data_IF_312716978952
#
_entry.id   IF_312716978952
#
_cell.length_a   1.000
_cell.length_b   1.000
_cell.length_c   1.000
_cell.angle_alpha   90.00
_cell.angle_beta   90.00
_cell.angle_gamma   90.00
#
_symmetry.space_group_name_H-M   'P 1'
#
loop_
_entity.id
_entity.type
_entity.pdbx_description
1 polymer ?
#
# COMPACT_ATOMS: atom_id res chain seq x y z
N UNK A 1 6.12 -12.83 -7.39
CA UNK A 1 7.14 -12.93 -6.79
C UNK A 1 6.91 -12.53 -5.09
N UNK A 2 6.68 -11.35 -5.32
CA UNK A 2 6.74 -10.64 -4.04
C UNK A 2 5.69 -10.70 -3.06
N UNK A 3 4.19 -10.94 -3.82
CA UNK A 3 2.94 -11.80 -3.56
C UNK A 3 2.97 -12.88 -2.82
N UNK A 4 3.76 -13.58 -3.77
CA UNK A 4 4.41 -14.89 -3.10
C UNK A 4 5.20 -14.83 -1.74
N UNK A 5 6.06 -14.24 -1.50
CA UNK A 5 6.83 -13.90 -0.40
C UNK A 5 5.89 -13.38 0.48
N UNK A 6 5.43 -12.02 0.57
CA UNK A 6 4.38 -11.30 1.47
C UNK A 6 3.31 -12.78 1.91
N UNK A 7 2.63 -13.88 1.10
CA UNK A 7 1.61 -14.93 1.72
C UNK A 7 2.96 -15.86 2.71
N UNK A 8 4.03 -16.18 1.84
CA UNK A 8 4.52 -17.29 3.20
C UNK A 8 5.36 -16.87 4.12
N UNK A 9 5.80 -15.75 4.64
CA UNK A 9 6.37 -15.03 5.61
C UNK A 9 5.60 -14.03 6.02
N UNK A 10 4.46 -13.62 5.81
CA UNK A 10 3.79 -12.52 6.34
C UNK A 10 4.32 -11.19 6.35
N UNK A 11 5.38 -11.15 6.00
CA UNK A 11 5.73 -9.75 5.94
C UNK A 11 5.66 -8.45 4.77
N UNK A 12 5.80 -7.89 5.08
CA UNK A 12 5.47 -6.94 3.33
C UNK A 12 5.85 -7.32 1.73
N UNK A 13 5.75 -7.38 0.82
CA UNK A 13 6.18 -7.68 -0.37
C UNK A 13 6.67 -6.47 -1.06
N UNK A 14 8.15 -6.20 -1.44
CA UNK A 14 7.98 -5.09 -2.21
C UNK A 14 8.72 -5.33 -3.64
N UNK A 15 7.85 -4.37 -4.56
CA UNK A 15 8.12 -4.58 -6.00
C UNK A 15 8.64 -3.15 -6.61
N UNK A 16 9.86 -3.60 -7.14
CA UNK A 16 10.42 -1.78 -8.18
C UNK A 16 10.13 -2.38 -9.62
N UNK A 17 9.71 -1.10 -10.20
CA UNK A 17 9.58 -1.26 -11.54
C UNK A 17 10.00 0.31 -11.99
N UNK A 18 10.37 0.34 -13.57
CA UNK A 18 10.53 1.39 -14.03
C UNK A 18 9.41 2.16 -14.38
N UNK A 19 8.92 3.35 -14.73
CA UNK A 19 8.05 4.19 -15.52
C UNK A 19 7.32 3.60 -16.54
N UNK A 20 6.49 4.53 -17.17
CA UNK A 20 5.71 3.78 -18.28
C UNK A 20 5.44 2.31 -18.40
N UNK A 21 5.98 1.24 -19.41
CA UNK A 21 5.97 0.26 -19.44
C UNK A 21 5.88 -0.60 -18.32
N UNK A 22 6.95 -0.49 -17.41
CA UNK A 22 6.71 -0.72 -15.95
C UNK A 22 6.17 -1.09 -15.14
N UNK A 23 5.39 0.53 -15.11
CA UNK A 23 4.48 0.53 -14.16
C UNK A 23 2.97 -0.34 -14.62
N UNK A 24 2.78 -0.40 -16.16
CA UNK A 24 1.30 -0.76 -16.50
C UNK A 24 1.53 -2.14 -16.49
N UNK A 25 2.69 -3.10 -16.61
CA UNK A 25 2.52 -4.28 -16.70
C UNK A 25 2.74 -4.84 -15.02
N UNK A 26 2.27 -4.13 -13.79
CA UNK A 26 2.63 -4.42 -12.65
C UNK A 26 1.08 -4.53 -12.00
N UNK A 27 0.31 -3.76 -12.98
CA UNK A 27 -1.50 -3.21 -12.68
C UNK A 27 -1.86 -4.68 -12.51
N UNK A 28 -1.92 -5.77 -12.95
CA UNK A 28 -2.32 -6.94 -13.15
C UNK A 28 -2.49 -7.40 -11.86
N UNK A 29 -1.15 -7.77 -11.40
CA UNK A 29 -0.21 -8.26 -10.51
C UNK A 29 -1.18 -7.38 -8.81
N UNK A 30 -0.53 -6.07 -8.78
CA UNK A 30 -1.50 -4.83 -7.98
C UNK A 30 -2.73 -5.41 -7.95
N UNK A 31 -3.36 -5.67 -8.63
CA UNK A 31 -5.01 -5.79 -8.57
C UNK A 31 -5.56 -7.18 -7.92
N UNK A 32 -4.77 -7.90 -8.00
CA UNK A 32 -4.44 -9.68 -7.57
C UNK A 32 -4.21 -9.07 -5.89
N UNK A 33 -3.43 -8.82 -5.42
CA UNK A 33 -2.65 -8.10 -3.89
C UNK A 33 -3.65 -7.60 -3.62
N UNK A 34 -4.27 -6.60 -3.93
CA UNK A 34 -5.81 -6.12 -3.50
C UNK A 34 -6.93 -6.62 -3.11
N UNK A 35 -6.83 -7.42 -4.30
CA UNK A 35 -8.67 -8.40 -4.11
C UNK A 35 -8.10 -9.29 -2.69
N UNK A 36 -6.77 -9.87 -2.52
CA UNK A 36 -6.37 -10.94 -1.71
C UNK A 36 -5.97 -10.48 -0.47
N UNK A 37 -5.68 -8.86 -0.41
CA UNK A 37 -5.47 -8.28 1.00
C UNK A 37 -4.18 -8.99 0.97
N UNK A 38 -3.54 -8.38 0.02
CA UNK A 38 -1.98 -8.45 0.28
C UNK A 38 -0.99 -7.48 0.64
N UNK A 39 -0.10 -7.43 1.58
CA UNK A 39 0.45 -6.61 2.18
C UNK A 39 1.57 -6.02 1.32
N UNK A 40 1.56 -5.10 0.13
CA UNK A 40 2.52 -5.07 -1.26
C UNK A 40 3.30 -3.44 -0.76
N UNK A 41 4.52 -3.00 -1.09
CA UNK A 41 4.67 -1.48 -1.53
C UNK A 41 5.33 -2.10 -2.87
N UNK A 42 4.76 -1.04 -3.87
CA UNK A 42 5.10 -0.98 -4.77
C UNK A 42 6.26 0.05 -5.49
N UNK A 43 7.15 0.18 -5.44
CA UNK A 43 8.01 1.19 -5.48
C UNK A 43 7.84 1.72 -7.48
N UNK A 44 7.78 3.01 -8.01
CA UNK A 44 7.61 2.94 -9.37
C UNK A 44 8.57 4.10 -9.77
N UNK A 45 9.02 3.88 -10.72
CA UNK A 45 10.00 5.24 -10.96
C UNK A 45 8.92 5.85 -11.78
N UNK A 46 9.62 7.65 -11.91
CA UNK A 46 8.63 8.29 -12.57
C UNK A 46 9.51 9.49 -13.60
N UNK A 47 9.17 9.90 -14.42
CA UNK A 47 9.53 11.27 -15.38
C UNK A 47 10.16 11.95 -14.72
N UNK A 48 11.16 13.42 -14.71
CA UNK A 48 11.21 13.82 -14.12
C UNK A 48 10.30 15.20 -13.92
N UNK A 49 10.05 15.23 -12.25
CA UNK A 49 8.64 16.38 -11.89
C UNK A 49 8.57 17.21 -12.97
N UNK A 50 9.43 18.33 -13.46
CA UNK A 50 9.44 19.30 -14.63
C UNK A 50 8.59 18.33 -15.69
N UNK A 51 8.28 17.48 -15.98
CA UNK A 51 8.04 16.70 -17.44
C UNK A 51 6.59 15.73 -16.94
N UNK A 52 5.93 15.69 -15.77
CA UNK A 52 4.83 15.42 -15.42
C UNK A 52 3.82 15.90 -16.21
N UNK A 53 3.02 15.43 -16.62
CA UNK A 53 1.70 15.77 -17.61
C UNK A 53 2.08 16.67 -19.30
N UNK A 54 3.40 16.01 -19.55
CA UNK A 54 3.77 16.48 -20.59
C UNK A 54 4.06 15.54 -22.00
N UNK A 55 3.63 14.38 -21.99
CA UNK A 55 3.84 13.53 -22.37
C UNK A 55 5.37 12.98 -22.88
N UNK A 56 5.85 13.06 -21.79
CA UNK A 56 7.14 12.69 -21.90
C UNK A 56 7.67 11.34 -22.25
N UNK A 57 8.92 10.95 -22.88
CA UNK A 57 8.87 9.58 -22.88
C UNK A 57 9.76 8.47 -21.49
N UNK A 58 8.69 7.72 -22.00
CA UNK A 58 8.00 7.06 -20.56
C UNK A 58 7.34 6.99 -19.52
N UNK A 59 6.91 8.42 -19.78
CA UNK A 59 5.71 8.67 -18.68
C UNK A 59 4.29 7.82 -18.86
N UNK A 60 4.04 7.90 -17.64
CA UNK A 60 2.73 7.58 -17.14
C UNK A 60 2.08 7.39 -15.64
N UNK A 61 0.99 7.87 -15.93
CA UNK A 61 0.23 7.99 -14.30
C UNK A 61 0.02 7.18 -14.04
N UNK A 62 0.85 6.35 -13.13
CA UNK A 62 0.66 5.35 -11.84
C UNK A 62 -0.16 5.52 -10.93
N UNK A 63 0.08 6.77 -10.81
CA UNK A 63 -1.12 6.70 -9.34
C UNK A 63 -2.90 6.77 -9.86
N UNK A 64 -3.06 7.25 -10.99
CA UNK A 64 -4.25 7.50 -11.95
C UNK A 64 -4.58 5.90 -12.12
N UNK A 65 -3.98 5.01 -12.79
CA UNK A 65 -4.13 3.83 -13.66
C UNK A 65 -4.15 3.20 -12.30
N UNK A 66 -3.61 3.12 -11.26
CA UNK A 66 -3.70 2.11 -9.97
C UNK A 66 -4.92 1.90 -8.67
N UNK A 67 -5.51 3.97 -9.00
CA UNK A 67 -5.93 4.21 -8.07
C UNK A 67 -7.38 3.13 -7.86
N UNK A 68 -7.87 2.80 -8.75
CA UNK A 68 -9.18 1.54 -8.13
C UNK A 68 -8.88 -0.24 -7.33
N UNK A 69 -7.05 -0.14 -7.82
CA UNK A 69 -6.64 -1.48 -7.39
C UNK A 69 -5.63 -1.42 -5.96
N UNK A 70 -5.62 -0.10 -5.48
CA UNK A 70 -4.57 0.43 -4.11
C UNK A 70 -5.24 0.59 -3.11
N UNK A 71 -4.46 0.26 -2.12
CA UNK A 71 -5.41 0.87 -1.11
C UNK A 71 -4.81 2.55 -0.68
N UNK A 72 -3.77 2.66 -1.00
CA UNK A 72 -3.15 4.09 -0.92
C UNK A 72 -1.91 4.44 -2.32
N UNK A 73 -1.65 5.51 -2.65
CA UNK A 73 -0.58 5.71 -3.85
C UNK A 73 -0.15 7.07 -3.01
N UNK A 74 1.37 7.57 -3.11
CA UNK A 74 2.27 8.42 -3.11
C UNK A 74 3.22 8.70 -4.12
N UNK A 75 2.49 10.31 -4.80
CA UNK A 75 4.05 10.59 -5.30
C UNK A 75 4.89 11.77 -4.74
N UNK A 76 6.00 11.28 -4.40
CA UNK A 76 7.43 11.83 -4.13
C UNK A 76 7.59 13.24 -4.63
N UNK A 77 7.72 14.50 -4.42
CA UNK A 77 7.33 15.81 -5.13
C UNK A 77 9.03 15.90 -4.00
N UNK A 78 9.52 15.92 -3.15
CA UNK A 78 10.72 16.37 -2.45
C UNK A 78 11.68 15.14 -2.27
N UNK A 79 13.17 15.27 -2.30
CA UNK A 79 13.96 14.26 -1.98
C UNK A 79 14.03 13.98 -0.21
N UNK A 80 13.71 15.04 0.67
CA UNK A 80 13.10 14.92 2.23
C UNK A 80 12.50 13.98 2.34
N UNK A 81 10.95 13.91 1.75
CA UNK A 81 10.13 13.53 2.15
C UNK A 81 10.01 12.08 1.91
N UNK A 82 10.96 11.57 1.30
CA UNK A 82 11.46 10.03 0.68
C UNK A 82 11.61 8.87 2.10
N UNK A 83 12.18 9.09 3.37
CA UNK A 83 11.83 8.19 4.56
C UNK A 83 10.42 8.76 5.07
N UNK A 84 9.95 9.28 5.02
CA UNK A 84 8.49 9.39 5.84
C UNK A 84 7.25 8.90 4.92
N UNK A 85 7.41 8.81 3.41
CA UNK A 85 6.53 8.16 2.57
C UNK A 85 6.54 6.93 2.76
N UNK A 86 8.23 6.36 2.51
CA UNK A 86 8.42 4.92 2.71
C UNK A 86 7.78 4.14 4.33
N UNK A 87 7.56 4.83 5.12
CA UNK A 87 7.65 4.84 6.76
C UNK A 87 6.19 4.40 6.40
N UNK A 88 5.36 5.67 5.44
CA UNK A 88 3.91 5.68 5.92
C UNK A 88 3.31 4.35 4.71
N UNK A 89 4.25 4.20 3.65
CA UNK A 89 3.96 3.03 3.00
C UNK A 89 3.68 1.65 3.22
N UNK A 90 4.78 1.32 4.23
CA UNK A 90 4.86 0.31 4.77
C UNK A 90 3.57 0.40 5.86
N UNK A 91 3.53 0.91 6.72
CA UNK A 91 2.40 0.88 7.56
C UNK A 91 1.44 0.94 7.46
N UNK A 92 1.09 1.19 5.94
CA UNK A 92 -0.50 1.68 5.32
C UNK A 92 -0.50 0.00 5.02
N UNK A 93 0.42 -0.30 4.37
CA UNK A 93 0.45 -1.97 3.62
C UNK A 93 0.30 -3.11 4.40
N UNK A 94 0.79 -2.89 5.46
CA UNK A 94 0.61 -3.85 6.89
C UNK A 94 -0.85 -3.78 7.61
N UNK A 95 -0.95 -2.63 8.42
CA UNK A 95 -1.94 -1.77 9.09
C UNK A 95 -3.65 -2.59 8.73
N UNK A 96 -4.53 -2.48 9.71
CA UNK A 96 -6.19 -2.49 9.68
C UNK A 96 -5.92 -3.28 8.41
N UNK A 97 -6.60 -3.67 7.44
CA UNK A 97 -7.25 -4.55 6.15
C UNK A 97 -5.48 -4.40 5.60
N UNK A 98 -4.51 -5.43 5.24
CA UNK A 98 -3.37 -5.39 4.63
C UNK A 98 -3.87 -4.74 3.10
N UNK A 99 -2.98 -4.50 2.68
CA UNK A 99 -3.28 -4.27 0.87
C UNK A 99 -1.84 -3.60 0.09
N UNK A 100 -2.16 -3.65 -1.26
CA UNK A 100 -1.02 -2.73 -1.88
C UNK A 100 -0.97 -1.05 -1.99
N UNK A 101 0.78 -0.86 -1.63
CA UNK A 101 0.38 0.90 -1.67
C UNK A 101 1.16 0.65 -2.54
N UNK A 102 1.41 2.05 -3.63
CA UNK A 102 2.35 2.32 -4.54
C UNK A 102 3.09 3.73 -3.77
N UNK A 103 4.06 4.20 -4.25
CA UNK A 103 5.05 5.09 -4.26
C UNK A 103 5.88 5.46 -5.42
N UNK A 104 4.97 6.51 -6.49
CA UNK A 104 6.00 6.76 -7.51
C UNK A 104 6.59 8.09 -6.97
N UNK A 105 8.21 7.48 -7.78
CA UNK A 105 9.45 8.33 -7.80
C UNK A 105 9.78 8.77 -8.76
N UNK A 106 10.31 10.16 -9.10
CA UNK A 106 10.52 10.77 -10.21
C UNK A 106 12.26 11.17 -10.17
N UNK A 107 12.94 11.25 -11.34
CA UNK A 107 13.82 10.68 -11.41
C UNK A 107 14.59 11.97 -11.08
N UNK A 108 14.46 12.81 -10.92
CA UNK A 108 15.40 14.03 -10.46
C UNK A 108 15.45 13.97 -9.04
N UNK A 109 14.12 13.56 -7.81
CA UNK A 109 14.49 13.61 -6.39
C UNK A 109 15.35 12.31 -6.52
N UNK A 110 15.32 11.05 -6.90
CA UNK A 110 16.48 10.16 -6.72
C UNK A 110 18.03 10.81 -7.32
N UNK A 111 18.11 11.83 -7.23
CA UNK A 111 19.37 12.23 -7.80
C UNK A 111 20.00 11.75 -6.69
N UNK A 112 21.31 10.95 -7.29
CA UNK A 112 22.40 10.89 -6.33
C UNK A 112 23.28 12.19 -6.06
N UNK A 113 23.47 13.35 -6.90
CA UNK A 113 23.92 14.15 -6.66
C UNK A 113 23.47 15.12 -5.19
N UNK A 114 21.96 14.66 -5.30
CA UNK A 114 21.56 15.79 -3.79
C UNK A 114 21.39 14.52 -3.02
N UNK A 115 22.52 15.14 -1.65
CA UNK A 115 22.62 14.12 -0.52
C UNK A 115 22.14 15.26 0.66
N UNK A 116 21.28 15.00 1.14
CA UNK A 116 20.40 15.31 2.38
C UNK A 116 20.84 14.45 3.82
N UNK A 117 20.67 15.03 4.71
CA UNK A 117 20.75 13.79 6.34
C UNK A 117 19.60 13.33 6.15
N UNK A 118 20.02 12.00 6.25
CA UNK A 118 18.85 10.76 6.49
C UNK A 118 18.14 10.98 7.73
N UNK A 119 16.83 11.05 8.00
CA UNK A 119 15.98 10.98 9.08
C UNK A 119 15.34 10.03 8.93
N UNK A 120 14.91 8.84 9.33
CA UNK A 120 14.23 8.19 9.38
C UNK A 120 13.01 8.55 10.64
N UNK A 121 11.46 8.59 10.56
CA UNK A 121 10.83 9.65 11.25
C UNK A 121 10.78 7.79 12.54
N UNK A 122 10.28 8.33 13.77
CA UNK A 122 10.04 7.06 14.83
C UNK A 122 8.65 6.66 14.24
N UNK A 123 8.12 7.61 14.70
CA UNK A 123 6.58 7.15 14.49
C UNK A 123 5.80 7.66 13.20
N UNK A 124 4.61 6.78 12.81
CA UNK A 124 4.05 7.41 11.95
C UNK A 124 1.72 7.52 11.88
N UNK A 125 1.69 8.73 12.08
CA UNK A 125 0.08 8.61 11.91
C UNK A 125 -0.20 9.59 11.15
N UNK A 126 -1.57 9.04 10.19
CA UNK A 126 -2.18 9.52 9.31
C UNK A 126 -3.29 10.20 9.82
N UNK A 127 -3.96 11.44 9.69
CA UNK A 127 -5.17 12.05 9.76
C UNK A 127 -6.13 11.21 9.78
N UNK A 128 -6.55 10.97 8.04
CA UNK A 128 -7.41 10.35 7.25
C UNK A 128 -7.57 8.84 7.45
N UNK A 129 -6.76 8.14 8.80
CA UNK A 129 -6.24 6.80 8.48
C UNK A 129 -6.21 6.29 9.92
N UNK A 130 -7.11 5.88 10.55
CA UNK A 130 -6.71 5.46 12.19
C UNK A 130 -7.31 4.05 12.13
N UNK A 131 -6.65 2.95 12.17
CA UNK A 131 -7.86 1.26 11.79
C UNK A 131 -8.02 0.84 13.26
N UNK A 132 -9.11 0.87 13.60
CA UNK A 132 -10.05 0.00 15.11
C UNK A 132 -8.86 -1.50 15.05
N UNK A 133 -8.70 -1.15 16.12
CA UNK A 133 -7.89 -2.57 16.33
C UNK A 133 -8.34 -3.73 17.87
N UNK A 134 -9.33 -2.91 17.91
CA UNK A 134 -10.41 -3.68 19.31
C UNK A 134 -11.51 -3.40 18.85
N UNK A 135 -12.38 -5.08 18.85
CA UNK A 135 -14.00 -5.17 18.84
C UNK A 135 -14.73 -4.33 19.87
N UNK A 136 -16.22 -3.87 19.47
CA UNK A 136 -16.69 -3.43 20.86
C UNK A 136 -16.93 -4.79 21.73
N UNK A 137 -16.56 -4.40 22.99
CA UNK A 137 -17.34 -5.48 24.15
C UNK A 137 -18.54 -5.86 23.77
N UNK A 138 -19.25 -4.59 23.98
CA UNK A 138 -20.83 -5.20 23.84
C UNK A 138 -21.48 -5.39 22.75
N UNK A 139 -21.13 -5.77 21.20
CA UNK A 139 -21.39 -6.06 20.09
C UNK A 139 -20.70 -7.99 20.43
N UNK A 140 -19.78 -8.11 20.49
CA UNK A 140 -19.06 -9.28 21.58
C UNK A 140 -19.79 -10.27 22.12
N UNK A 141 -20.16 -9.67 22.91
CA UNK A 141 -21.36 -10.14 23.93
C UNK A 141 -22.70 -10.52 23.58
N UNK A 142 -23.12 -9.78 22.59
CA UNK A 142 -24.48 -9.90 22.25
C UNK A 142 -24.25 -10.96 21.26
N UNK A 143 -23.12 -10.94 20.49
CA UNK A 143 -22.66 -12.03 19.34
C UNK A 143 -23.12 -13.32 19.98
N UNK A 144 -22.22 -13.58 21.06
CA UNK A 144 -22.27 -14.73 21.91
C UNK A 144 -23.13 -15.48 22.51
N UNK A 145 -24.42 -14.24 22.95
CA UNK A 145 -25.73 -14.62 23.39
C UNK A 145 -26.39 -15.35 21.78
N UNK A 146 -26.19 -14.23 20.84
CA UNK A 146 -26.75 -15.42 19.59
C UNK A 146 -26.06 -16.64 19.85
N UNK A 147 -25.34 -17.12 19.46
CA UNK A 147 -24.36 -18.24 18.85
C UNK A 147 -24.94 -19.28 20.48
N UNK A 148 -24.91 -18.99 21.74
CA UNK A 148 -25.21 -19.66 22.57
C UNK A 148 -26.86 -20.56 22.48
N UNK A 149 -27.61 -19.34 21.90
CA UNK A 149 -28.88 -19.50 22.13
C UNK A 149 -29.47 -20.18 20.55
N UNK A 150 -28.45 -20.64 19.75
CA UNK A 150 -28.74 -20.97 18.11
C UNK A 150 -29.00 -22.67 18.62
N UNK A 151 -30.09 -23.20 17.39
CA UNK A 151 -30.39 -24.74 18.05
C UNK A 151 -29.30 -25.00 16.64
N UNK A 152 -28.77 -24.46 15.32
CA UNK A 152 -27.75 -25.00 13.87
C UNK A 152 -27.07 -23.89 13.71
N UNK A 153 -25.80 -23.60 14.42
CA UNK A 153 -24.11 -23.50 14.07
C UNK A 153 -23.45 -23.62 13.27
N UNK A 154 -23.31 -22.67 12.31
CA UNK A 154 -22.27 -22.70 11.49
C UNK A 154 -21.11 -21.60 11.23
N UNK A 155 -19.96 -21.78 10.63
CA UNK A 155 -18.71 -20.55 11.22
C UNK A 155 -18.40 -20.35 9.53
N UNK A 156 -18.35 -18.93 9.16
CA UNK A 156 -17.35 -18.69 7.79
C UNK A 156 -16.49 -18.14 8.21
N UNK A 157 -15.35 -18.87 8.25
CA UNK A 157 -14.03 -18.04 8.55
C UNK A 157 -13.29 -17.86 7.10
N UNK A 158 -13.37 -15.77 7.05
CA UNK A 158 -12.67 -15.64 5.43
C UNK A 158 -11.74 -14.85 6.46
N UNK A 159 -10.41 -14.60 5.55
CA UNK A 159 -9.85 -13.20 6.23
C UNK A 159 -10.94 -12.25 5.55
N UNK A 160 -10.35 -11.49 6.89
CA UNK A 160 -11.14 -10.18 6.73
C UNK A 160 -11.56 -9.20 5.43
N UNK A 161 -12.67 -9.64 4.55
CA UNK A 161 -12.92 -9.01 3.56
C UNK A 161 -13.90 -7.91 4.18
N UNK A 162 -13.83 -6.72 4.12
CA UNK A 162 -15.16 -6.16 4.26
C UNK A 162 -16.97 -6.50 4.26
#
# INVERSE_FOLDING_TARGET
MADGLARATGEVGVVLVTSGPGATNAITGIATAYMDSIPLVILSGQVATSLIGYDAFQECDMVGISRPVVKHSFLVKQTEDIPGVLKKAFWLAASGRPGPVVVDLPKDILNPAKKLPYVWPDTVSMRSYNPTTSGHKGQIKRALQTLVAAKKTGGVCRRRGD
#
